data_IF_715486096773
#
_entry.id   IF_715486096773
#
_cell.length_a   1.000
_cell.length_b   1.000
_cell.length_c   1.000
_cell.angle_alpha   90.00
_cell.angle_beta   90.00
_cell.angle_gamma   90.00
#
_symmetry.space_group_name_H-M   'P 1'
#
loop_
_entity.id
_entity.type
_entity.pdbx_description
1 polymer ?
#
# COMPACT_ATOMS: atom_id res chain seq x y z
N UNK A 1 3.80 -23.50 -19.46
CA UNK A 1 3.90 -22.02 -20.00
C UNK A 1 2.36 -22.12 -20.94
N UNK A 2 1.51 -21.66 -20.72
CA UNK A 2 0.23 -21.34 -21.28
C UNK A 2 0.00 -19.28 -21.48
N UNK A 3 -0.75 -19.15 -22.42
CA UNK A 3 -1.49 -18.00 -23.17
C UNK A 3 -2.71 -17.95 -22.53
N UNK A 4 -2.55 -17.23 -21.79
CA UNK A 4 -4.03 -16.13 -21.29
C UNK A 4 -4.18 -15.14 -22.05
N UNK A 5 -5.80 -14.97 -22.26
CA UNK A 5 -5.91 -13.95 -23.38
C UNK A 5 -7.41 -13.40 -22.42
N UNK A 6 -7.39 -12.10 -22.60
CA UNK A 6 -8.65 -11.30 -21.78
C UNK A 6 -8.68 -9.62 -22.44
N UNK A 7 -9.72 -9.15 -22.36
CA UNK A 7 -9.53 -7.98 -22.93
C UNK A 7 -10.04 -6.92 -22.09
N UNK A 8 -9.79 -6.04 -21.58
CA UNK A 8 -10.13 -4.80 -20.87
C UNK A 8 -11.78 -4.06 -21.38
N UNK A 9 -12.35 -3.42 -20.13
CA UNK A 9 -13.20 -2.73 -20.46
C UNK A 9 -13.64 -2.00 -21.56
N UNK A 10 -12.01 -1.02 -22.10
CA UNK A 10 -11.75 -0.38 -23.31
C UNK A 10 -11.51 -1.34 -24.79
N UNK A 11 -11.64 -2.49 -24.38
CA UNK A 11 -11.80 -3.31 -25.70
C UNK A 11 -10.21 -4.08 -25.88
N UNK A 12 -9.38 -3.25 -25.63
CA UNK A 12 -7.98 -3.72 -25.77
C UNK A 12 -7.99 -5.10 -25.20
N UNK A 13 -7.05 -5.71 -26.09
CA UNK A 13 -6.33 -7.24 -25.95
C UNK A 13 -5.21 -7.25 -25.28
N UNK A 14 -5.41 -8.05 -24.14
CA UNK A 14 -4.27 -7.98 -23.03
C UNK A 14 -4.30 -9.85 -22.90
N UNK A 15 -2.53 -9.88 -23.43
CA UNK A 15 -2.00 -11.28 -23.68
C UNK A 15 -1.03 -11.97 -22.37
N UNK A 16 -1.73 -12.47 -21.68
CA UNK A 16 -0.47 -12.55 -20.56
C UNK A 16 0.30 -14.60 -20.64
N UNK A 17 1.63 -14.30 -20.75
CA UNK A 17 2.25 -16.13 -20.76
C UNK A 17 2.38 -15.65 -19.27
N UNK A 18 2.11 -17.07 -18.69
CA UNK A 18 1.88 -17.47 -17.17
C UNK A 18 1.73 -19.50 -17.45
N UNK A 19 2.50 -19.34 -16.35
CA UNK A 19 2.08 -21.46 -15.72
C UNK A 19 1.39 -21.07 -14.82
N UNK A 20 0.38 -20.12 -14.58
CA UNK A 20 -0.90 -19.77 -13.37
C UNK A 20 -1.82 -20.69 -13.97
N UNK A 21 -2.82 -21.16 -13.28
CA UNK A 21 -4.22 -21.27 -13.93
C UNK A 21 -4.94 -20.39 -14.07
N UNK A 22 -5.57 -20.39 -15.35
CA UNK A 22 -6.62 -19.16 -16.26
C UNK A 22 -7.38 -18.55 -15.18
N UNK A 23 -8.20 -18.84 -14.02
CA UNK A 23 -8.94 -18.53 -13.24
C UNK A 23 -8.34 -17.29 -12.45
N UNK A 24 -6.95 -17.89 -11.92
CA UNK A 24 -6.07 -16.73 -11.06
C UNK A 24 -5.17 -16.13 -12.05
N UNK A 25 -4.60 -15.76 -13.10
CA UNK A 25 -3.50 -15.39 -14.04
C UNK A 25 -4.28 -13.94 -13.98
N UNK A 26 -5.40 -13.83 -14.56
CA UNK A 26 -5.69 -12.67 -14.64
C UNK A 26 -5.93 -11.64 -13.18
N UNK A 27 -6.45 -12.50 -12.39
CA UNK A 27 -6.45 -11.82 -10.80
C UNK A 27 -5.17 -11.34 -10.33
N UNK A 28 -4.12 -12.26 -10.84
CA UNK A 28 -2.81 -12.12 -10.02
C UNK A 28 -2.47 -10.97 -11.05
N UNK A 29 -2.62 -10.81 -12.38
CA UNK A 29 -2.13 -9.81 -13.04
C UNK A 29 -2.23 -8.29 -12.50
N UNK A 30 -3.32 -7.96 -11.91
CA UNK A 30 -4.20 -6.78 -11.64
C UNK A 30 -3.25 -6.14 -10.18
N UNK A 31 -3.04 -6.92 -9.54
CA UNK A 31 -1.64 -6.71 -8.32
C UNK A 31 -0.63 -6.34 -8.63
N UNK A 32 0.06 -6.44 -10.20
CA UNK A 32 0.95 -5.75 -10.61
C UNK A 32 0.67 -4.14 -10.39
N UNK A 33 -0.30 -3.74 -10.64
CA UNK A 33 -0.55 -2.51 -10.30
C UNK A 33 -0.43 -1.63 -9.04
N UNK A 34 -0.60 -2.41 -7.88
CA UNK A 34 -0.24 -2.12 -6.45
C UNK A 34 1.25 -1.79 -6.27
N UNK A 35 2.11 -3.00 -7.13
CA UNK A 35 3.65 -2.37 -6.69
C UNK A 35 3.84 -1.24 -7.40
N UNK A 36 3.30 -0.55 -8.90
CA UNK A 36 3.58 0.38 -9.46
C UNK A 36 3.05 1.71 -8.39
N UNK A 37 2.07 1.63 -8.02
CA UNK A 37 1.51 2.90 -6.73
C UNK A 37 2.53 2.82 -5.20
N UNK A 38 3.14 1.40 -5.43
CA UNK A 38 3.96 1.73 -4.13
C UNK A 38 5.21 2.62 -4.52
N UNK A 39 5.67 2.08 -5.65
CA UNK A 39 7.24 2.53 -6.43
C UNK A 39 6.60 3.94 -6.53
N UNK A 40 5.89 4.19 -7.19
CA UNK A 40 5.34 5.90 -7.19
C UNK A 40 5.36 6.57 -5.93
N UNK A 41 4.76 6.27 -4.82
CA UNK A 41 4.19 6.50 -3.86
C UNK A 41 5.56 6.35 -3.06
N UNK A 42 6.75 5.73 -3.23
CA UNK A 42 7.81 6.20 -2.65
C UNK A 42 8.70 7.12 -3.53
N UNK A 43 8.67 7.40 -4.50
CA UNK A 43 9.17 8.69 -5.67
C UNK A 43 8.38 9.97 -5.27
N UNK A 44 8.20 10.13 -6.40
CA UNK A 44 7.67 11.94 -6.43
C UNK A 44 6.44 11.98 -5.71
N UNK A 45 5.59 10.96 -5.48
CA UNK A 45 4.16 11.59 -5.09
C UNK A 45 3.75 10.90 -3.62
N UNK A 46 5.00 10.57 -2.61
CA UNK A 46 4.72 10.68 -1.39
C UNK A 46 5.88 10.90 -0.82
N UNK A 47 7.03 10.20 -0.76
CA UNK A 47 8.25 10.15 0.31
C UNK A 47 9.24 11.06 -0.43
N UNK A 48 9.59 11.12 -1.74
CA UNK A 48 10.52 12.04 -2.38
C UNK A 48 11.74 11.51 -2.19
N UNK A 49 12.14 10.05 -1.92
CA UNK A 49 12.96 9.33 -1.98
C UNK A 49 13.83 9.64 -2.96
N UNK A 50 14.07 10.34 -4.18
CA UNK A 50 15.01 10.30 -5.41
C UNK A 50 15.42 11.95 -4.93
N UNK A 51 14.57 12.83 -4.11
CA UNK A 51 15.44 13.78 -4.00
C UNK A 51 16.41 13.94 -2.79
N UNK A 52 16.54 12.75 -1.75
CA UNK A 52 17.33 12.62 -0.82
C UNK A 52 18.75 12.25 -1.76
N UNK A 53 18.81 12.14 -2.51
CA UNK A 53 20.14 11.55 -3.68
C UNK A 53 21.24 11.15 -2.92
N UNK A 54 20.70 9.76 -2.27
CA UNK A 54 21.39 8.30 -1.77
C UNK A 54 21.72 7.83 -2.60
N UNK A 55 23.14 7.75 -2.28
CA UNK A 55 23.63 6.81 -3.87
C UNK A 55 24.57 5.59 -2.92
N UNK A 56 24.50 5.79 -1.31
CA UNK A 56 25.54 4.93 -0.58
C UNK A 56 24.33 3.89 -0.63
N UNK A 57 24.65 2.24 -0.61
CA UNK A 57 24.07 0.98 -1.11
C UNK A 57 23.53 1.12 0.58
N UNK A 58 24.02 1.19 1.60
CA UNK A 58 24.10 0.58 3.07
C UNK A 58 22.99 1.92 3.56
N UNK A 59 22.62 2.86 2.94
CA UNK A 59 21.98 3.94 3.77
C UNK A 59 20.56 3.78 3.03
N UNK A 60 20.37 3.50 1.25
CA UNK A 60 19.34 3.28 0.67
C UNK A 60 19.12 2.33 1.35
N UNK A 61 19.51 1.26 1.92
CA UNK A 61 18.57 -0.54 2.65
C UNK A 61 17.84 0.35 3.59
N UNK A 62 18.66 0.97 4.54
CA UNK A 62 18.21 1.35 5.70
C UNK A 62 16.94 2.37 5.87
N UNK A 63 17.54 3.06 4.64
CA UNK A 63 16.02 4.36 4.56
C UNK A 63 15.01 3.36 3.36
N UNK A 64 14.99 2.62 3.10
CA UNK A 64 13.61 1.41 2.13
C UNK A 64 13.48 0.63 3.30
N UNK A 65 14.14 0.08 4.66
CA UNK A 65 13.41 -0.50 5.38
C UNK A 65 12.66 0.51 6.22
N UNK A 66 12.95 1.65 6.41
CA UNK A 66 12.16 2.83 7.44
C UNK A 66 11.07 3.15 6.35
N UNK A 67 11.06 3.37 5.27
CA UNK A 67 9.76 3.76 4.09
C UNK A 67 8.91 2.91 3.74
N UNK A 68 9.34 1.26 4.15
CA UNK A 68 8.29 0.14 4.02
C UNK A 68 7.61 0.15 5.30
N UNK A 69 8.28 0.40 6.36
CA UNK A 69 7.53 0.36 7.17
C UNK A 69 6.12 1.44 7.58
N UNK A 70 7.00 2.76 7.16
CA UNK A 70 6.11 3.73 6.77
C UNK A 70 4.93 3.67 5.73
N UNK A 71 4.95 3.20 5.13
CA UNK A 71 4.08 3.17 4.12
C UNK A 71 3.11 1.85 4.80
N UNK A 72 3.82 1.16 5.06
CA UNK A 72 2.64 0.06 5.25
C UNK A 72 1.56 0.49 6.37
N UNK A 73 2.19 1.55 7.02
CA UNK A 73 1.17 2.80 8.41
C UNK A 73 0.57 3.27 7.92
N UNK A 74 0.90 4.04 6.43
CA UNK A 74 -0.26 5.09 5.54
C UNK A 74 -0.95 4.04 4.84
N UNK A 75 -0.91 2.96 4.78
CA UNK A 75 -1.87 2.17 4.14
C UNK A 75 -2.99 1.88 5.24
N UNK A 76 -2.44 1.14 6.43
CA UNK A 76 -3.21 1.47 7.64
C UNK A 76 -3.89 2.51 8.08
N UNK A 77 -3.65 3.51 8.30
CA UNK A 77 -4.73 4.55 8.13
C UNK A 77 -4.95 5.06 7.28
N UNK A 78 -4.47 5.25 6.01
CA UNK A 78 -5.00 5.83 5.07
C UNK A 78 -6.82 4.54 4.22
N UNK A 79 -6.80 3.41 4.93
CA UNK A 79 -7.83 2.62 4.98
C UNK A 79 -9.49 3.00 5.78
N UNK A 80 -8.67 3.36 7.12
CA UNK A 80 -9.44 4.29 7.49
C UNK A 80 -10.42 5.62 7.76
N UNK A 81 -9.65 6.30 6.67
CA UNK A 81 -9.93 7.30 6.13
C UNK A 81 -11.07 7.47 4.81
N UNK A 82 -12.05 8.00 5.01
CA UNK A 82 -13.00 8.08 3.31
C UNK A 82 -12.44 9.41 3.24
N UNK A 83 -12.85 9.45 1.86
CA UNK A 83 -12.21 10.62 0.47
C UNK A 83 -13.12 10.49 -0.47
N UNK A 84 -13.84 11.84 -0.64
CA UNK A 84 -14.71 12.52 -1.86
C UNK A 84 -14.28 11.79 -3.18
N UNK A 85 -15.24 11.06 -3.81
CA UNK A 85 -14.76 10.57 -4.76
C UNK A 85 -14.82 12.11 -6.09
N UNK A 86 -13.86 12.04 -7.24
CA UNK A 86 -14.34 12.83 -8.03
C UNK A 86 -15.55 12.30 -9.30
N UNK A 87 -15.71 13.70 -9.95
CA UNK A 87 -16.96 12.88 -11.06
C UNK A 87 -16.58 11.83 -12.08
N UNK A 88 -15.35 11.09 -12.03
CA UNK A 88 -15.71 9.81 -12.56
C UNK A 88 -15.04 8.45 -11.57
N UNK A 89 -15.49 8.68 -10.51
CA UNK A 89 -16.36 7.59 -9.34
C UNK A 89 -14.82 7.23 -8.81
N UNK A 90 -13.85 7.97 -9.32
CA UNK A 90 -12.30 7.09 -8.33
C UNK A 90 -12.19 8.44 -7.21
N UNK A 91 -11.64 7.54 -6.08
CA UNK A 91 -11.06 8.76 -5.24
C UNK A 91 -10.06 10.04 -5.45
N UNK A 92 -10.32 11.14 -4.68
CA UNK A 92 -9.66 12.26 -4.85
C UNK A 92 -8.09 12.55 -4.54
N UNK A 93 -7.89 11.53 -3.61
CA UNK A 93 -6.86 10.56 -3.44
C UNK A 93 -5.93 9.64 -2.76
N UNK A 94 -5.40 8.90 -3.16
CA UNK A 94 -4.79 7.46 -2.97
C UNK A 94 -5.02 7.62 -1.31
N UNK A 95 -4.98 5.92 -1.53
CA UNK A 95 -5.14 5.28 0.50
C UNK A 95 -3.49 5.89 0.91
N UNK A 96 -3.13 5.93 0.46
CA UNK A 96 -1.37 6.30 0.89
C UNK A 96 -1.10 7.52 1.48
N UNK A 97 -1.30 8.08 0.82
CA UNK A 97 -1.66 10.09 0.46
C UNK A 97 -2.50 10.29 1.85
N UNK A 98 -3.20 9.75 2.03
CA UNK A 98 -4.77 10.28 3.06
C UNK A 98 -4.10 9.73 4.20
N UNK A 99 -3.04 8.55 4.44
CA UNK A 99 -2.55 7.83 5.62
C UNK A 99 -1.26 8.84 5.69
N UNK A 100 -0.32 9.03 4.74
CA UNK A 100 0.73 10.09 5.16
C UNK A 100 0.33 11.56 5.60
N UNK A 101 -0.64 12.09 4.81
CA UNK A 101 -1.17 13.15 5.44
C UNK A 101 -1.77 13.48 6.57
N UNK A 102 -2.26 12.35 7.37
CA UNK A 102 -2.68 11.77 8.74
C UNK A 102 -1.83 11.51 9.95
N UNK A 103 -0.52 11.07 9.58
CA UNK A 103 0.04 10.65 10.17
C UNK A 103 0.88 12.18 10.26
N UNK A 104 0.80 12.64 9.61
CA UNK A 104 2.38 14.04 9.14
C UNK A 104 1.58 15.26 9.96
N UNK A 105 -0.62 15.09 9.99
CA UNK A 105 -0.97 16.22 10.76
C UNK A 105 -0.83 15.72 12.19
N UNK A 106 -0.67 14.10 12.67
CA UNK A 106 -0.69 13.95 13.97
C UNK A 106 0.66 14.23 14.66
N UNK A 107 1.63 13.59 14.18
CA UNK A 107 3.10 14.06 14.35
C UNK A 107 3.21 15.83 14.88
N UNK A 108 2.21 16.28 14.14
CA UNK A 108 2.77 17.47 14.19
C UNK A 108 1.95 18.61 15.11
N UNK A 109 0.57 18.64 15.61
CA UNK A 109 -0.37 18.46 16.29
C UNK A 109 -0.55 17.79 17.69
N UNK A 110 -0.63 16.58 17.80
CA UNK A 110 -1.28 15.91 19.15
C UNK A 110 -0.42 14.71 19.73
N UNK A 111 -0.11 14.53 20.53
CA UNK A 111 0.60 13.23 21.04
C UNK A 111 -0.58 12.20 21.25
N UNK A 112 -1.66 12.75 21.75
CA UNK A 112 -2.72 11.72 21.68
C UNK A 112 -3.67 10.93 20.95
N UNK A 113 -3.32 11.33 20.11
CA UNK A 113 -3.86 10.61 18.76
C UNK A 113 -2.96 9.78 17.63
N UNK A 114 -1.68 10.37 18.00
CA UNK A 114 -0.46 9.26 17.79
C UNK A 114 -0.10 8.11 19.00
N UNK A 115 -1.05 7.62 19.65
CA UNK A 115 -1.23 6.31 20.59
C UNK A 115 -2.23 5.87 20.03
N UNK A 116 -3.55 6.34 19.42
CA UNK A 116 -4.28 5.28 18.57
C UNK A 116 -3.61 5.29 17.01
N UNK A 117 -3.04 5.65 17.01
CA UNK A 117 -2.24 5.22 15.47
C UNK A 117 -1.33 4.18 15.70
N UNK A 118 -0.83 4.37 16.86
CA UNK A 118 0.65 3.63 16.99
C UNK A 118 -0.50 1.78 17.50
N UNK A 119 -1.33 2.14 18.37
CA UNK A 119 -1.98 0.67 18.17
C UNK A 119 -2.72 0.05 16.99
N UNK A 120 -2.69 1.09 15.76
CA UNK A 120 -3.54 0.15 14.81
C UNK A 120 -1.77 -0.33 14.20
N UNK A 121 -0.71 -0.36 14.57
CA UNK A 121 0.43 -1.01 13.93
C UNK A 121 0.95 -2.30 14.81
N UNK A 122 0.18 -2.32 16.25
CA UNK A 122 0.48 -3.11 17.31
C UNK A 122 -0.62 -4.58 16.95
N UNK A 123 -0.29 -5.72 16.71
CA UNK A 123 -0.58 -6.89 16.82
C UNK A 123 -1.79 -6.73 17.37
N UNK A 124 -3.27 -6.78 16.83
CA UNK A 124 -4.54 -7.09 17.77
C UNK A 124 -4.30 -7.91 19.01
N UNK A 125 -4.35 -7.91 19.95
CA UNK A 125 -4.14 -8.91 21.07
C UNK A 125 -5.65 -9.16 21.02
N UNK A 126 -5.57 -10.76 19.87
CA UNK A 126 -6.51 -11.21 20.21
C UNK A 126 -6.29 -12.97 21.26
N UNK A 127 -6.46 -12.38 22.22
CA UNK A 127 -6.21 -13.58 23.09
C UNK A 127 -7.69 -14.16 22.74
N UNK A 128 -6.81 -15.55 22.24
CA UNK A 128 -7.87 -16.89 22.14
C UNK A 128 -6.57 -18.28 23.07
N UNK A 129 -7.55 -17.89 24.18
CA UNK A 129 -7.07 -19.45 25.13
C UNK A 129 -7.98 -20.37 24.57
N UNK A 130 -7.38 -21.05 23.65
CA UNK A 130 -7.59 -22.29 23.16
C UNK A 130 -7.34 -23.19 24.51
N UNK A 131 -8.65 -23.34 25.29
CA UNK A 131 -8.64 -24.27 26.36
C UNK A 131 -9.07 -25.90 25.45
N UNK A 132 -7.63 -26.31 25.44
CA UNK A 132 -7.77 -27.52 25.14
C UNK A 132 -8.42 -28.12 26.31
N UNK A 133 -9.40 -28.71 26.34
CA UNK A 133 -9.74 -30.00 27.06
C UNK A 133 -9.15 -30.87 27.21
N UNK A 134 -8.70 -31.27 28.37
CA UNK A 134 -8.50 -32.93 28.96
C UNK A 134 -9.45 -33.53 29.13
#
# INVERSE_FOLDING_TARGET
>A
MQLVMARSPEGDLMCLATDLHVLDAMSTYKLHWSIECLFRALKSKGFQLEGTHMTLHDHVERLLCLLTLTYTWCVLVGVTLDCPKKAHGRRAWSVVKMGLRELVRSFSRESARLCDLIDLLMPSQTNSPESVGY
#
